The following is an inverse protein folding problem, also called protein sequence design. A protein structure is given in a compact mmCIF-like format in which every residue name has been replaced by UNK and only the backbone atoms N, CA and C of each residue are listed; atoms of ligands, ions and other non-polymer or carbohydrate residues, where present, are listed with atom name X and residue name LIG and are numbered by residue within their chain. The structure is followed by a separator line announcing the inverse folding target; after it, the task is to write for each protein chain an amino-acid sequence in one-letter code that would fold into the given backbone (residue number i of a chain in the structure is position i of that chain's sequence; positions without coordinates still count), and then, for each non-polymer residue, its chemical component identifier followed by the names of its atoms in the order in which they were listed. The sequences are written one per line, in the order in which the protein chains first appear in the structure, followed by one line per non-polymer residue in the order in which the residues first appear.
data_IF_166052536824
#
_entry.id   IF_166052536824
#
_cell.length_a   1.000
_cell.length_b   1.000
_cell.length_c   1.000
_cell.angle_alpha   90.00
_cell.angle_beta   90.00
_cell.angle_gamma   90.00
#
_symmetry.space_group_name_H-M   'P 1'
#
loop_
_entity.id
_entity.type
_entity.pdbx_description
1 polymer ?
#
# COMPACT_ATOMS: atom_id res chain seq x y z
N UNK A 1 17.27 -11.99 -20.76
CA UNK A 1 15.40 -12.02 -21.17
C UNK A 1 14.65 -11.18 -19.97
N UNK A 2 14.97 -9.94 -20.40
CA UNK A 2 14.66 -9.08 -19.47
C UNK A 2 13.62 -7.87 -19.42
N UNK A 3 12.71 -7.93 -20.85
CA UNK A 3 11.55 -7.54 -21.21
C UNK A 3 10.64 -8.18 -22.27
N UNK A 4 10.23 -9.53 -21.45
CA UNK A 4 8.87 -9.55 -22.01
C UNK A 4 7.72 -9.25 -21.37
N UNK A 5 6.91 -8.22 -22.72
CA UNK A 5 5.89 -7.38 -22.99
C UNK A 5 4.86 -8.63 -22.19
N UNK A 6 4.56 -7.68 -20.95
CA UNK A 6 3.45 -8.10 -20.11
C UNK A 6 2.18 -8.13 -20.55
N UNK A 7 1.98 -9.49 -20.67
CA UNK A 7 0.42 -10.19 -21.19
C UNK A 7 -0.67 -8.82 -20.92
N UNK A 8 -1.46 -8.34 -21.23
CA UNK A 8 -2.84 -7.76 -20.61
C UNK A 8 -3.28 -8.33 -19.44
N UNK A 9 -3.21 -9.61 -19.52
CA UNK A 9 -3.92 -10.50 -18.12
C UNK A 9 -2.63 -10.73 -17.30
N UNK A 10 -1.59 -10.75 -17.33
CA UNK A 10 -0.63 -10.70 -16.21
C UNK A 10 -0.34 -9.24 -15.61
N UNK A 11 -0.73 -7.80 -16.83
CA UNK A 11 -0.74 -6.62 -15.91
C UNK A 11 -2.06 -6.75 -15.24
N UNK A 12 -3.63 -6.94 -15.66
CA UNK A 12 -4.62 -7.25 -14.38
C UNK A 12 -4.69 -8.06 -13.60
N UNK A 13 -3.87 -9.15 -13.50
CA UNK A 13 -3.47 -9.66 -12.21
C UNK A 13 -2.96 -8.88 -11.46
N UNK A 14 -1.79 -8.85 -11.92
CA UNK A 14 -0.86 -7.88 -11.18
C UNK A 14 -1.42 -6.84 -10.78
N UNK A 15 -2.40 -5.84 -11.48
CA UNK A 15 -3.25 -4.82 -10.63
C UNK A 15 -4.04 -5.31 -9.62
N UNK A 16 -4.79 -6.47 -9.62
CA UNK A 16 -5.72 -7.10 -8.37
C UNK A 16 -4.90 -7.69 -7.31
N UNK A 17 -3.25 -7.82 -7.39
CA UNK A 17 -2.56 -8.45 -6.34
C UNK A 17 -2.23 -7.67 -5.98
N UNK A 18 -1.64 -6.35 -6.38
CA UNK A 18 -1.47 -5.10 -5.80
C UNK A 18 -2.46 -4.83 -4.92
N UNK A 19 -3.37 -4.62 -5.28
CA UNK A 19 -4.55 -3.46 -4.59
C UNK A 19 -4.45 -4.76 -3.03
N UNK A 20 -4.92 -6.07 -3.46
CA UNK A 20 -5.03 -6.75 -2.11
C UNK A 20 -3.99 -7.29 -1.07
N UNK A 21 -2.05 -6.82 -1.70
CA UNK A 21 -1.50 -6.64 -0.97
C UNK A 21 -1.28 -5.18 -0.01
N UNK A 22 -1.52 -3.85 -0.51
CA UNK A 22 -2.03 -3.20 0.05
C UNK A 22 -2.92 -3.40 0.83
N UNK A 23 -3.72 -3.65 0.73
CA UNK A 23 -5.12 -3.86 1.91
C UNK A 23 -4.95 -4.67 2.99
N UNK A 24 -3.91 -5.89 2.54
CA UNK A 24 -3.55 -6.43 3.49
C UNK A 24 -2.22 -5.97 4.73
N UNK A 25 -1.16 -5.13 3.33
CA UNK A 25 -0.36 -4.40 4.68
C UNK A 25 -1.13 -3.17 5.33
N UNK A 26 -1.70 -2.71 4.80
CA UNK A 26 -2.85 -1.47 5.44
C UNK A 26 -3.53 -2.38 6.93
N UNK A 27 -4.09 -3.41 6.66
CA UNK A 27 -4.61 -3.61 7.99
C UNK A 27 -3.12 -4.72 8.88
N UNK A 28 -2.37 -4.79 8.31
CA UNK A 28 -1.20 -5.52 9.73
C UNK A 28 -0.62 -4.29 10.34
N UNK A 29 -0.34 -3.23 9.62
CA UNK A 29 0.16 -2.44 10.27
C UNK A 29 -0.54 -1.60 11.00
N UNK A 30 -1.84 -1.38 11.19
CA UNK A 30 -2.97 -0.78 11.64
C UNK A 30 -3.28 -1.75 12.60
N UNK A 31 -3.28 -2.96 12.80
CA UNK A 31 -3.38 -3.72 14.12
C UNK A 31 -1.70 -3.35 14.59
N UNK A 32 -0.71 -3.75 14.32
CA UNK A 32 0.58 -3.64 14.62
C UNK A 32 0.32 -2.32 15.77
N UNK A 33 0.19 -1.05 14.32
CA UNK A 33 -0.05 0.35 15.18
C UNK A 33 -0.58 0.23 16.66
N UNK A 34 -1.83 -0.22 16.69
CA UNK A 34 -3.06 -0.76 17.62
C UNK A 34 -2.17 -1.13 18.89
N UNK A 35 -2.07 -2.44 18.74
CA UNK A 35 -1.02 -3.05 19.52
C UNK A 35 0.16 -2.00 20.27
N UNK A 36 0.90 -1.54 19.65
CA UNK A 36 1.75 -0.83 20.43
C UNK A 36 1.60 0.37 21.24
N UNK A 37 0.23 0.89 20.58
CA UNK A 37 -0.13 2.03 21.47
C UNK A 37 -0.61 1.68 22.12
N UNK A 38 -1.04 0.47 22.75
CA UNK A 38 -1.64 -0.30 23.64
C UNK A 38 -0.53 -0.95 24.98
N UNK A 39 0.73 -0.71 24.66
CA UNK A 39 1.68 -1.64 25.37
C UNK A 39 2.88 -0.46 25.51
N UNK A 40 2.81 0.58 24.56
CA UNK A 40 4.00 1.49 24.89
C UNK A 40 3.56 3.33 24.85
N UNK A 41 2.32 3.41 24.68
CA UNK A 41 1.98 4.66 24.16
C UNK A 41 2.61 5.48 23.36
N UNK A 42 3.67 5.26 23.07
CA UNK A 42 4.71 5.68 21.83
C UNK A 42 4.14 5.59 20.57
N UNK A 43 3.72 7.07 19.58
CA UNK A 43 4.00 6.40 17.87
C UNK A 43 4.95 5.81 17.74
N UNK A 44 4.69 4.67 17.37
CA UNK A 44 5.70 4.03 16.80
C UNK A 44 5.68 3.92 15.08
N UNK A 45 7.01 3.59 15.01
CA UNK A 45 7.34 3.35 13.30
C UNK A 45 6.63 3.07 12.50
N UNK A 46 5.78 2.31 12.78
CA UNK A 46 4.56 1.22 11.86
C UNK A 46 3.71 2.27 11.88
N UNK A 47 3.22 3.32 12.63
CA UNK A 47 2.00 4.18 12.00
C UNK A 47 2.51 5.47 11.56
N UNK A 48 3.68 5.92 11.14
CA UNK A 48 4.86 6.62 10.05
C UNK A 48 4.39 5.64 8.70
N UNK A 49 4.82 4.39 8.84
CA UNK A 49 4.92 3.76 7.29
C UNK A 49 3.61 3.88 7.20
N UNK A 50 2.45 3.63 7.73
CA UNK A 50 1.67 3.59 7.36
C UNK A 50 0.84 4.44 7.16
N UNK A 51 1.12 5.83 7.64
CA UNK A 51 0.52 7.11 7.03
C UNK A 51 1.62 7.89 5.51
N UNK A 52 2.83 7.29 5.53
CA UNK A 52 3.53 7.56 3.99
C UNK A 52 2.66 6.23 3.01
N UNK A 53 2.68 5.45 3.55
CA UNK A 53 1.33 4.54 2.31
C UNK A 53 0.35 5.41 2.11
N UNK A 54 -0.28 5.85 2.99
CA UNK A 54 -1.46 6.37 2.56
C UNK A 54 -1.05 7.74 1.51
N UNK A 55 -0.25 8.65 1.97
CA UNK A 55 0.13 9.79 1.07
C UNK A 55 0.45 9.21 -0.15
N UNK A 56 1.45 8.52 -0.38
CA UNK A 56 1.79 7.59 -1.71
C UNK A 56 0.37 7.22 -2.48
N UNK A 57 -0.18 6.69 -1.77
CA UNK A 57 -1.21 5.64 -2.63
C UNK A 57 -2.09 7.23 -2.96
N UNK A 58 -2.72 8.35 -2.38
CA UNK A 58 -3.21 9.75 -2.66
C UNK A 58 -2.92 10.54 -3.97
N UNK A 59 -1.20 10.19 -3.61
CA UNK A 59 -0.30 10.80 -4.41
C UNK A 59 -0.50 10.49 -6.09
N UNK A 60 -0.74 8.95 -5.88
CA UNK A 60 -0.28 7.96 -7.24
C UNK A 60 -1.87 8.38 -7.73
N UNK A 61 -2.92 8.38 -6.73
CA UNK A 61 -4.66 7.93 -7.49
C UNK A 61 -4.22 9.52 -7.96
N UNK A 62 -4.30 10.61 -7.47
CA UNK A 62 -4.34 12.05 -7.56
C UNK A 62 -3.12 11.82 -9.10
N UNK A 63 -2.49 11.50 -9.50
CA UNK A 63 -1.53 11.45 -10.90
C UNK A 63 -2.34 10.96 -11.32
N UNK A 64 -2.38 9.56 -11.48
CA UNK A 64 -3.60 8.73 -12.20
C UNK A 64 -4.92 9.42 -12.70
N UNK A 65 -5.56 9.94 -11.77
CA UNK A 65 -7.27 10.61 -12.55
C UNK A 65 -7.34 11.96 -12.58
N UNK A 66 -5.92 12.72 -12.51
CA UNK A 66 -5.35 13.78 -13.71
C UNK A 66 -5.28 13.86 -14.84
N UNK A 67 -4.65 12.13 -14.67
CA UNK A 67 -4.20 11.74 -16.55
C UNK A 67 -5.17 10.92 -17.04
N UNK A 68 -6.85 11.46 -17.16
CA UNK A 68 -8.24 10.92 -17.38
C UNK A 68 -8.67 11.97 -17.98
#
# INVERSE_FOLDING_TARGET
MFFKKMTDIEKRNSKKAAQFGFFFYSVTLLTHSIYSYINNAVLNSSFYILMAGLVIFFICEFIFNKKR
#
